data_IF_536118795356
#
_entry.id   IF_536118795356
#
_cell.length_a   1.000
_cell.length_b   1.000
_cell.length_c   1.000
_cell.angle_alpha   90.00
_cell.angle_beta   90.00
_cell.angle_gamma   90.00
#
_symmetry.space_group_name_H-M   'P 1'
#
loop_
_entity.id
_entity.type
_entity.pdbx_description
1 polymer ?
#
# COMPACT_ATOMS: atom_id res chain seq x y z
N UNK A 1 -21.91 27.75 6.50
CA UNK A 1 -20.92 28.38 6.85
C UNK A 1 -20.00 27.88 8.27
N UNK A 2 -20.78 28.07 9.39
CA UNK A 2 -20.19 27.33 10.83
C UNK A 2 -20.42 26.45 11.04
N UNK A 3 -21.54 25.48 10.55
CA UNK A 3 -21.30 23.84 10.79
C UNK A 3 -20.44 23.30 9.67
N UNK A 4 -20.22 23.41 8.33
CA UNK A 4 -19.13 23.20 7.40
C UNK A 4 -18.08 23.46 7.66
N UNK A 5 -17.55 24.43 8.05
CA UNK A 5 -16.13 25.09 9.29
C UNK A 5 -15.89 23.84 10.29
N UNK A 6 -16.80 23.73 11.06
CA UNK A 6 -16.71 22.27 12.07
C UNK A 6 -16.59 21.70 11.69
N UNK A 7 -17.19 20.88 10.81
CA UNK A 7 -17.41 19.24 9.82
C UNK A 7 -15.90 19.28 9.37
N UNK A 8 -15.38 20.86 8.87
CA UNK A 8 -13.48 20.69 8.29
C UNK A 8 -12.61 20.47 9.50
N UNK A 9 -13.40 20.83 10.30
CA UNK A 9 -11.83 20.93 11.84
C UNK A 9 -12.42 19.76 12.41
N UNK A 10 -13.18 18.91 12.57
CA UNK A 10 -13.03 17.84 12.88
C UNK A 10 -12.61 16.33 11.76
N UNK A 11 -13.03 16.55 10.60
CA UNK A 11 -12.26 16.42 9.44
C UNK A 11 -10.42 16.78 9.70
N UNK A 12 -9.90 17.58 9.95
CA UNK A 12 -8.82 17.75 10.17
C UNK A 12 -8.03 17.16 11.35
N UNK A 13 -8.69 17.32 12.98
CA UNK A 13 -8.46 16.48 13.58
C UNK A 13 -8.69 14.75 13.73
N UNK A 14 -9.72 14.34 13.19
CA UNK A 14 -9.40 13.36 12.72
C UNK A 14 -8.39 12.30 11.70
N UNK A 15 -7.76 13.25 10.86
CA UNK A 15 -6.63 12.97 9.86
C UNK A 15 -5.49 13.08 11.25
N UNK A 16 -5.01 13.87 11.64
CA UNK A 16 -4.39 13.94 12.47
C UNK A 16 -3.79 13.09 13.43
N UNK A 17 -5.41 12.63 14.10
CA UNK A 17 -5.42 11.34 14.87
C UNK A 17 -5.14 10.03 14.01
N UNK A 18 -5.26 9.75 13.09
CA UNK A 18 -4.84 9.16 12.06
C UNK A 18 -3.06 8.77 11.71
N UNK A 19 -2.99 10.18 11.43
CA UNK A 19 -1.24 10.19 11.09
C UNK A 19 -0.36 9.61 12.23
N UNK A 20 -1.04 9.72 13.63
CA UNK A 20 -0.27 9.31 14.93
C UNK A 20 -0.55 8.06 14.86
N UNK A 21 -1.52 7.65 14.76
CA UNK A 21 -1.58 5.82 14.83
C UNK A 21 -0.71 5.29 13.89
N UNK A 22 -0.86 5.83 12.59
CA UNK A 22 -0.10 5.59 11.56
C UNK A 22 1.27 5.22 11.72
N UNK A 23 1.67 6.50 12.32
CA UNK A 23 3.21 6.24 12.80
C UNK A 23 3.47 5.90 14.06
N UNK A 24 2.75 5.75 14.72
CA UNK A 24 2.94 4.43 15.87
C UNK A 24 3.13 2.84 15.83
N UNK A 25 1.92 2.89 14.59
CA UNK A 25 1.83 1.31 13.79
C UNK A 25 1.59 1.68 12.71
N UNK A 26 2.68 1.33 11.77
CA UNK A 26 3.04 1.43 10.59
C UNK A 26 2.87 0.14 9.72
N UNK A 27 1.34 -0.26 9.25
CA UNK A 27 1.67 -1.57 8.36
C UNK A 27 1.87 -1.21 6.54
N UNK A 28 1.05 -0.32 6.08
CA UNK A 28 1.48 -0.38 4.58
C UNK A 28 2.68 0.22 4.18
N UNK A 29 3.23 0.26 2.86
CA UNK A 29 4.12 0.81 2.52
C UNK A 29 4.30 2.26 2.74
N UNK A 30 3.04 2.77 2.50
CA UNK A 30 3.28 4.46 2.87
C UNK A 30 3.54 4.75 3.81
N UNK A 31 3.09 3.41 4.91
CA UNK A 31 2.93 3.92 6.32
C UNK A 31 4.66 4.25 6.84
N UNK A 32 5.21 3.58 6.40
CA UNK A 32 6.62 3.30 5.99
C UNK A 32 7.71 4.60 5.52
N UNK A 33 6.99 5.03 4.24
CA UNK A 33 7.10 5.98 3.57
C UNK A 33 7.29 7.39 4.63
N UNK A 34 6.10 7.49 5.07
CA UNK A 34 6.05 8.64 6.67
C UNK A 34 7.23 8.59 7.25
N UNK A 35 7.34 7.56 7.99
CA UNK A 35 9.13 7.20 9.03
C UNK A 35 9.99 7.69 8.10
N UNK A 36 10.01 7.15 7.17
CA UNK A 36 11.49 7.75 6.35
C UNK A 36 11.34 9.04 6.33
N UNK A 37 10.59 10.10 5.98
CA UNK A 37 10.53 11.33 6.06
C UNK A 37 10.37 11.66 7.22
N UNK A 38 10.15 11.11 7.82
CA UNK A 38 10.29 11.91 9.11
C UNK A 38 12.16 11.47 9.79
N UNK A 39 12.62 10.85 9.65
CA UNK A 39 13.99 10.97 9.89
C UNK A 39 14.70 11.56 8.76
N UNK A 40 14.17 11.39 7.97
CA UNK A 40 15.00 12.84 6.82
C UNK A 40 14.81 14.48 7.14
N UNK A 41 14.01 14.42 7.23
CA UNK A 41 13.39 15.57 8.05
C UNK A 41 14.32 16.18 8.97
N UNK A 42 14.22 15.48 10.30
CA UNK A 42 15.25 15.42 11.69
C UNK A 42 16.51 15.55 10.96
N UNK A 43 17.06 14.15 10.10
CA UNK A 43 18.37 14.72 9.64
C UNK A 43 18.95 16.04 9.11
N UNK A 44 17.63 16.73 8.19
CA UNK A 44 17.95 17.68 7.67
C UNK A 44 18.44 19.10 8.83
N UNK A 45 17.16 19.22 9.74
CA UNK A 45 16.92 20.05 10.61
C UNK A 45 18.42 19.98 11.68
N UNK A 46 19.13 18.95 11.63
CA UNK A 46 19.99 18.42 12.28
C UNK A 46 21.40 18.99 11.86
N UNK A 47 21.50 18.26 10.67
CA UNK A 47 22.25 19.04 9.26
C UNK A 47 22.45 20.56 9.61
N UNK A 48 21.36 21.02 9.63
CA UNK A 48 21.14 22.46 9.45
C UNK A 48 21.74 23.31 10.80
N UNK A 49 21.23 22.58 12.07
CA UNK A 49 22.13 22.65 13.23
C UNK A 49 23.94 22.40 13.62
N UNK A 50 23.96 21.82 13.12
CA UNK A 50 25.39 21.25 13.55
C UNK A 50 26.00 22.25 12.59
N UNK A 51 25.65 22.53 11.50
CA UNK A 51 26.25 23.40 10.46
C UNK A 51 26.39 24.73 10.76
N UNK A 52 25.62 25.64 12.06
CA UNK A 52 25.94 26.18 12.52
C UNK A 52 27.26 26.53 13.56
N UNK A 53 27.98 24.95 14.10
CA UNK A 53 28.61 25.36 14.99
C UNK A 53 30.11 25.61 14.01
N UNK A 54 30.67 26.62 14.53
CA UNK A 54 32.08 27.32 14.36
C UNK A 54 33.49 26.51 14.43
N UNK A 55 33.15 25.00 15.21
CA UNK A 55 34.90 24.61 15.54
C UNK A 55 34.43 23.33 15.16
N UNK A 56 35.62 22.81 14.20
CA UNK A 56 35.83 22.18 13.14
C UNK A 56 36.01 20.69 14.17
N UNK A 57 36.45 19.98 15.49
CA UNK A 57 36.10 18.98 15.90
C UNK A 57 35.03 18.81 16.57
N UNK A 58 34.12 19.40 17.52
CA UNK A 58 32.76 19.48 17.93
C UNK A 58 32.19 18.80 16.79
N UNK A 59 32.19 19.50 15.61
CA UNK A 59 31.09 19.71 14.66
C UNK A 59 31.61 18.14 13.91
N UNK A 60 32.29 17.54 13.70
CA UNK A 60 32.87 16.03 13.32
C UNK A 60 31.82 14.78 13.79
N UNK A 61 32.21 15.33 15.57
CA UNK A 61 31.96 15.07 16.86
C UNK A 61 30.35 14.44 16.66
N UNK A 62 29.77 15.23 16.39
CA UNK A 62 28.09 15.45 15.82
C UNK A 62 27.71 14.75 15.26
N UNK A 63 28.53 15.17 14.12
CA UNK A 63 27.99 15.01 12.91
C UNK A 63 28.30 13.04 12.69
N UNK A 64 29.43 12.69 13.59
CA UNK A 64 29.58 11.09 13.89
C UNK A 64 28.34 10.59 14.22
N UNK A 65 27.53 11.36 15.59
CA UNK A 65 26.95 11.22 16.47
C UNK A 65 25.45 11.07 15.90
N UNK A 66 25.25 11.56 14.68
CA UNK A 66 23.72 12.44 13.68
C UNK A 66 24.05 11.47 12.93
N UNK A 67 25.10 10.60 12.54
CA UNK A 67 25.19 9.40 11.52
C UNK A 67 24.70 7.82 12.03
N UNK A 68 25.42 7.72 13.52
CA UNK A 68 25.22 6.68 14.27
C UNK A 68 23.45 6.45 14.58
N UNK A 69 22.92 7.55 14.95
CA UNK A 69 21.55 7.91 15.16
C UNK A 69 20.79 7.50 14.03
N UNK A 70 21.12 8.15 12.72
CA UNK A 70 20.58 7.94 11.99
C UNK A 70 20.39 6.18 11.63
N UNK A 71 21.62 6.10 11.49
CA UNK A 71 21.61 4.25 11.12
C UNK A 71 20.36 3.75 11.54
N UNK A 72 20.51 3.77 13.51
CA UNK A 72 20.04 3.04 14.60
C UNK A 72 18.50 3.35 14.10
N UNK A 73 17.97 4.47 13.90
CA UNK A 73 16.71 4.49 13.35
C UNK A 73 15.96 4.13 12.20
N UNK A 74 16.93 3.82 11.35
CA UNK A 74 16.49 3.17 10.12
C UNK A 74 16.74 1.47 10.58
N UNK A 75 17.62 1.39 11.03
CA UNK A 75 17.59 -0.14 11.32
C UNK A 75 16.48 -0.87 11.99
N UNK A 76 16.06 0.25 13.40
CA UNK A 76 14.49 0.16 14.05
C UNK A 76 13.08 0.06 12.72
N UNK A 77 13.25 0.73 12.03
CA UNK A 77 12.24 0.52 11.01
C UNK A 77 12.69 -0.24 10.07
N UNK A 78 13.42 -1.01 9.47
CA UNK A 78 13.52 -2.34 8.76
C UNK A 78 13.11 -3.04 9.43
N UNK A 79 13.80 -3.68 10.76
CA UNK A 79 13.46 -4.74 11.91
C UNK A 79 11.83 -4.67 11.66
N UNK A 80 11.27 -3.46 12.26
CA UNK A 80 9.65 -3.35 12.45
C UNK A 80 8.90 -3.90 11.26
N UNK A 81 9.56 -3.72 9.84
CA UNK A 81 8.72 -3.61 8.89
C UNK A 81 8.65 -5.04 8.40
N UNK A 82 9.87 -5.71 8.55
CA UNK A 82 10.49 -7.16 8.49
C UNK A 82 9.44 -7.99 9.67
N UNK A 83 8.56 -7.34 10.86
CA UNK A 83 8.31 -7.92 11.83
C UNK A 83 6.51 -8.06 10.76
N UNK A 84 5.83 -6.57 10.52
CA UNK A 84 4.81 -6.67 10.08
C UNK A 84 4.63 -7.41 9.07
N UNK A 85 5.72 -7.53 7.87
CA UNK A 85 5.52 -8.43 6.80
C UNK A 85 5.18 -10.03 7.79
N UNK A 86 5.66 -10.23 8.67
CA UNK A 86 5.91 -11.93 9.00
C UNK A 86 4.06 -11.76 9.80
N UNK A 87 3.89 -10.83 10.53
CA UNK A 87 2.72 -10.90 11.28
C UNK A 87 1.52 -10.96 10.10
N UNK A 88 1.53 -10.10 8.86
CA UNK A 88 1.10 -10.13 7.61
C UNK A 88 0.78 -11.41 6.96
N UNK A 89 1.93 -11.96 6.65
CA UNK A 89 1.79 -13.29 6.25
C UNK A 89 1.43 -14.25 7.07
N UNK A 90 1.18 -14.44 9.07
CA UNK A 90 0.18 -15.43 9.45
C UNK A 90 -1.00 -15.07 9.28
N UNK A 91 -1.51 -13.94 9.33
CA UNK A 91 -3.19 -13.58 8.68
C UNK A 91 -3.41 -13.88 7.95
N UNK A 92 -2.46 -13.31 6.47
CA UNK A 92 -3.26 -14.51 5.52
C UNK A 92 -3.40 -16.12 5.42
N UNK A 93 -2.33 -16.76 6.26
CA UNK A 93 -2.39 -17.95 6.26
C UNK A 93 -3.22 -18.83 6.81
N UNK A 94 -3.82 -17.84 7.87
CA UNK A 94 -4.68 -18.10 8.96
C UNK A 94 -6.05 -17.72 8.15
N UNK A 95 -5.93 -16.95 7.57
CA UNK A 95 -7.43 -16.38 6.74
C UNK A 95 -7.42 -17.06 5.80
N UNK A 96 -6.69 -18.27 4.83
CA UNK A 96 -6.67 -18.99 3.87
C UNK A 96 -6.93 -19.99 4.63
N UNK A 97 -6.61 -21.07 5.46
CA UNK A 97 -7.13 -22.21 6.19
C UNK A 97 -8.83 -22.19 6.89
N UNK A 98 -8.97 -20.66 7.03
CA UNK A 98 -10.17 -20.72 7.59
C UNK A 98 -11.15 -20.72 6.37
N UNK A 99 -10.83 -19.80 5.54
CA UNK A 99 -11.78 -19.75 4.09
C UNK A 99 -11.43 -21.14 3.54
N UNK A 100 -10.61 -22.51 3.42
CA UNK A 100 -11.19 -23.75 2.93
C UNK A 100 -11.39 -24.36 3.68
N UNK A 101 -11.99 -24.25 4.90
CA UNK A 101 -12.49 -25.11 5.77
C UNK A 101 -14.42 -24.75 5.90
N UNK A 102 -14.95 -23.77 5.20
CA UNK A 102 -16.02 -23.09 5.07
C UNK A 102 -16.95 -24.09 4.30
N UNK A 103 -17.81 -24.45 5.30
CA UNK A 103 -19.00 -24.86 4.01
C UNK A 103 -19.25 -24.49 3.38
N UNK A 104 -19.81 -24.69 1.91
CA UNK A 104 -20.36 -24.16 0.66
C UNK A 104 -21.59 -23.29 0.84
N UNK A 105 -21.67 -22.37 0.63
CA UNK A 105 -22.95 -21.75 0.96
C UNK A 105 -24.00 -20.61 -0.04
N UNK A 106 -24.75 -20.70 -0.55
CA UNK A 106 -25.65 -19.83 -1.46
C UNK A 106 -26.94 -19.83 -1.01
N UNK A 107 -28.04 -18.94 -1.86
CA UNK A 107 -29.09 -18.84 -1.55
C UNK A 107 -29.90 -19.62 -2.57
N UNK A 108 -31.07 -20.70 -1.82
CA UNK A 108 -31.95 -20.99 -3.30
C UNK A 108 -32.83 -20.20 -3.26
N UNK A 109 -33.55 -20.71 -4.03
CA UNK A 109 -34.78 -20.06 -4.74
C UNK A 109 -35.95 -19.15 -4.51
N UNK A 110 -35.92 -19.46 -3.14
CA UNK A 110 -37.01 -19.20 -1.71
C UNK A 110 -36.36 -18.06 -0.94
N UNK A 111 -34.79 -17.72 -1.42
CA UNK A 111 -33.86 -16.81 -0.82
C UNK A 111 -33.59 -17.62 0.64
N UNK A 112 -33.35 -18.81 0.55
CA UNK A 112 -32.77 -19.51 1.47
C UNK A 112 -31.43 -19.87 1.84
N UNK A 113 -30.92 -19.62 3.04
CA UNK A 113 -29.72 -20.08 2.97
C UNK A 113 -28.97 -21.22 2.84
N UNK A 114 -28.47 -21.76 2.00
CA UNK A 114 -28.46 -23.43 2.05
C UNK A 114 -27.02 -23.35 2.22
N UNK A 115 -26.17 -24.03 3.41
CA UNK A 115 -25.07 -24.65 3.32
C UNK A 115 -25.21 -25.99 3.42
N UNK A 116 -23.89 -26.87 2.38
CA UNK A 116 -22.97 -28.11 1.90
C UNK A 116 -21.91 -27.92 2.84
N UNK A 117 -21.65 -29.36 3.33
CA UNK A 117 -20.13 -29.82 3.48
C UNK A 117 -19.62 -30.68 2.84
N UNK A 118 -18.82 -30.85 1.83
CA UNK A 118 -18.38 -31.46 0.70
C UNK A 118 -16.84 -32.15 1.64
N UNK A 119 -16.94 -33.56 0.84
CA UNK A 119 -15.52 -34.40 1.80
C UNK A 119 -14.30 -33.22 1.52
N UNK A 120 -14.00 -32.37 0.76
CA UNK A 120 -13.32 -32.04 0.64
C UNK A 120 -13.04 -30.69 2.10
N UNK A 121 -13.99 -30.17 1.87
CA UNK A 121 -14.28 -28.94 3.16
C UNK A 121 -13.97 -30.11 4.64
N UNK A 122 -14.50 -31.29 4.73
CA UNK A 122 -14.08 -32.25 5.92
C UNK A 122 -12.90 -32.27 6.09
N UNK A 123 -11.94 -32.56 4.41
CA UNK A 123 -10.70 -32.46 4.90
C UNK A 123 -9.87 -31.46 5.13
N UNK A 124 -10.57 -30.53 4.46
CA UNK A 124 -9.55 -29.35 4.71
C UNK A 124 -9.70 -28.48 6.48
N UNK A 125 -10.84 -28.77 7.06
CA UNK A 125 -11.08 -28.70 8.58
C UNK A 125 -10.13 -29.47 9.34
N UNK A 126 -10.29 -30.91 9.14
CA UNK A 126 -9.23 -32.14 9.73
C UNK A 126 -7.77 -31.30 9.37
N UNK A 127 -7.77 -31.19 8.40
CA UNK A 127 -6.12 -30.88 7.97
C UNK A 127 -5.67 -29.30 8.57
N UNK A 128 -6.57 -28.14 9.16
CA UNK A 128 -6.25 -27.04 9.79
C UNK A 128 -6.18 -27.04 10.94
N UNK A 129 -6.77 -28.02 11.49
CA UNK A 129 -6.94 -28.40 13.06
C UNK A 129 -5.36 -29.20 13.38
N UNK A 130 -5.35 -30.64 12.47
CA UNK A 130 -3.86 -30.76 12.87
C UNK A 130 -3.09 -29.69 12.69
N UNK A 131 -2.90 -28.91 12.25
CA UNK A 131 -2.05 -27.62 11.19
C UNK A 131 -1.73 -26.67 12.45
N UNK A 132 -3.07 -26.10 12.88
CA UNK A 132 -2.58 -25.60 14.60
C UNK A 132 -2.28 -26.28 15.70
N UNK A 133 -2.64 -27.79 15.54
CA UNK A 133 -1.95 -28.47 16.58
C UNK A 133 -0.41 -28.49 16.46
N UNK A 134 -0.30 -28.68 15.13
CA UNK A 134 1.12 -28.83 15.23
C UNK A 134 2.37 -27.33 15.44
N UNK A 135 1.70 -25.98 15.08
CA UNK A 135 2.60 -24.90 15.50
C UNK A 135 2.47 -24.78 17.01
N UNK A 136 1.78 -25.59 17.98
CA UNK A 136 1.89 -25.55 19.13
C UNK A 136 2.95 -25.65 19.86
N UNK A 137 4.05 -25.09 20.50
CA UNK A 137 4.72 -25.74 21.04
C UNK A 137 4.98 -25.61 22.78
N UNK A 138 4.28 -25.66 23.45
CA UNK A 138 3.43 -25.63 24.60
C UNK A 138 3.37 -26.77 24.69
N UNK A 139 3.80 -28.08 24.21
CA UNK A 139 3.09 -29.56 24.72
C UNK A 139 4.45 -30.89 24.92
N UNK A 140 3.77 -31.85 25.91
CA UNK A 140 5.04 -32.77 26.37
C UNK A 140 5.37 -33.90 24.84
N UNK A 141 6.50 -34.18 24.92
CA UNK A 141 7.10 -35.27 23.92
C UNK A 141 6.29 -36.34 23.48
N UNK A 142 5.22 -36.49 24.60
CA UNK A 142 4.24 -37.93 24.00
C UNK A 142 3.16 -36.86 23.05
N UNK A 143 2.54 -35.83 23.65
CA UNK A 143 1.56 -35.30 23.10
C UNK A 143 2.08 -34.87 21.29
N UNK A 144 3.43 -34.32 21.44
CA UNK A 144 4.22 -34.06 20.43
C UNK A 144 4.19 -35.54 19.20
N UNK A 145 4.42 -36.58 19.79
CA UNK A 145 4.58 -37.64 19.26
C UNK A 145 3.10 -38.20 18.53
N UNK A 146 1.72 -38.26 19.55
CA UNK A 146 0.67 -38.23 18.84
C UNK A 146 0.19 -37.50 17.97
N UNK A 147 1.01 -36.06 17.90
CA UNK A 147 0.41 -35.03 16.87
C UNK A 147 1.33 -35.48 15.47
N UNK A 148 2.13 -36.44 15.50
CA UNK A 148 2.65 -36.44 14.39
C UNK A 148 2.70 -37.78 13.73
N UNK A 149 2.14 -38.38 14.35
CA UNK A 149 1.23 -40.05 14.41
C UNK A 149 -0.02 -39.41 13.45
N UNK A 150 -0.82 -38.40 13.81
CA UNK A 150 -1.82 -38.21 13.70
C UNK A 150 -2.07 -37.72 12.39
N UNK A 151 -1.26 -36.10 12.07
CA UNK A 151 -0.54 -35.77 11.05
C UNK A 151 -0.02 -36.71 9.44
N UNK A 152 0.56 -37.95 10.23
CA UNK A 152 1.06 -39.02 9.17
C UNK A 152 0.17 -39.70 8.68
N UNK A 153 -0.92 -39.83 9.47
CA UNK A 153 -1.88 -40.76 9.07
C UNK A 153 -3.15 -39.88 8.09
N UNK A 154 -3.31 -38.52 8.90
CA UNK A 154 -4.27 -37.82 7.60
C UNK A 154 -3.55 -37.80 6.06
N UNK A 155 -1.82 -37.61 6.40
CA UNK A 155 -1.06 -37.45 5.16
C UNK A 155 -1.03 -38.57 4.03
N UNK A 156 -1.56 -39.47 4.56
CA UNK A 156 -0.99 -41.28 3.70
C UNK A 156 -2.38 -41.24 3.03
N UNK A 157 -3.59 -40.47 2.54
CA UNK A 157 -4.96 -40.41 2.40
C UNK A 157 -3.99 -39.66 0.64
N UNK A 158 -3.11 -38.70 0.28
CA UNK A 158 -2.90 -38.06 -0.65
C UNK A 158 -1.66 -39.01 -1.30
N UNK A 159 -2.08 -38.55 -2.59
CA UNK A 159 -0.88 -39.62 -3.55
C UNK A 159 -0.10 -38.09 -4.12
N UNK A 160 0.30 -37.30 -3.51
CA UNK A 160 1.17 -36.47 -4.03
C UNK A 160 2.51 -36.49 -3.36
N UNK A 161 3.63 -36.27 -4.05
CA UNK A 161 4.99 -36.42 -4.07
C UNK A 161 5.31 -35.31 -2.42
N UNK A 162 4.99 -34.20 -2.33
CA UNK A 162 5.34 -33.42 -1.34
C UNK A 162 4.60 -34.17 0.25
N UNK A 163 3.90 -34.89 -0.08
CA UNK A 163 2.74 -35.54 0.89
C UNK A 163 3.93 -36.58 1.26
N UNK A 164 4.60 -37.30 0.70
CA UNK A 164 5.63 -38.35 0.74
C UNK A 164 6.92 -37.56 1.77
N UNK A 165 7.43 -36.54 0.93
CA UNK A 165 8.33 -35.61 2.20
C UNK A 165 7.69 -35.17 3.40
N UNK A 166 7.10 -35.03 2.99
CA UNK A 166 6.41 -34.50 4.56
C UNK A 166 6.23 -35.68 5.49
N UNK A 167 5.87 -36.80 5.29
CA UNK A 167 5.49 -38.42 5.89
C UNK A 167 7.26 -38.36 6.03
N UNK A 168 8.15 -38.50 5.55
CA UNK A 168 9.62 -39.00 5.55
C UNK A 168 10.02 -37.87 6.83
N UNK A 169 9.75 -36.41 6.35
CA UNK A 169 10.17 -35.07 7.78
C UNK A 169 9.70 -35.15 9.52
N UNK A 170 7.88 -35.51 9.35
CA UNK A 170 7.73 -36.37 10.28
C UNK A 170 7.96 -37.23 11.66
N UNK A 171 8.77 -38.56 10.24
CA UNK A 171 8.96 -39.65 10.95
C UNK A 171 10.88 -39.13 11.53
N UNK A 172 11.41 -38.80 10.75
CA UNK A 172 12.60 -37.84 10.96
C UNK A 172 12.30 -37.47 12.56
N UNK A 173 11.51 -36.39 12.64
CA UNK A 173 11.29 -35.47 14.04
C UNK A 173 10.53 -36.37 15.45
N UNK A 174 10.34 -37.62 14.88
CA UNK A 174 9.56 -39.31 15.86
C UNK A 174 11.15 -39.32 16.63
N UNK A 175 12.02 -39.89 15.41
CA UNK A 175 13.03 -40.30 15.73
C UNK A 175 14.15 -39.51 16.46
N UNK A 176 14.20 -38.13 16.44
CA UNK A 176 14.81 -37.09 17.44
C UNK A 176 14.60 -37.09 18.36
N UNK A 177 13.28 -37.01 18.65
CA UNK A 177 12.39 -36.45 20.18
C UNK A 177 12.51 -37.96 20.55
N UNK A 178 12.45 -39.35 20.64
CA UNK A 178 12.58 -40.31 21.26
C UNK A 178 14.52 -40.61 21.53
N UNK A 179 15.27 -39.98 20.98
CA UNK A 179 16.56 -39.55 20.83
C UNK A 179 16.65 -38.49 22.17
N UNK A 180 15.88 -37.67 22.23
CA UNK A 180 15.44 -36.76 23.37
C UNK A 180 16.88 -35.61 23.01
N UNK A 181 16.75 -35.21 21.28
CA UNK A 181 17.47 -34.36 21.03
C UNK A 181 16.64 -33.24 22.00
N UNK A 182 17.67 -31.72 21.56
CA UNK A 182 17.35 -30.42 22.06
C UNK A 182 16.42 -29.70 21.22
N UNK A 183 14.99 -28.95 22.23
CA UNK A 183 14.05 -28.45 21.20
C UNK A 183 14.79 -27.59 20.06
N UNK A 184 16.03 -26.71 20.16
CA UNK A 184 16.70 -25.93 19.80
C UNK A 184 16.66 -26.46 18.61
N UNK A 185 17.77 -27.85 18.38
CA UNK A 185 17.91 -28.34 17.40
C UNK A 185 17.05 -28.73 16.09
N UNK A 186 15.97 -28.96 16.78
CA UNK A 186 14.63 -29.55 16.16
C UNK A 186 14.02 -28.16 15.39
N UNK A 187 13.72 -27.16 15.66
CA UNK A 187 13.44 -25.65 15.30
C UNK A 187 13.37 -25.30 13.80
N UNK A 188 14.43 -25.71 13.12
CA UNK A 188 14.71 -25.57 12.01
C UNK A 188 13.71 -27.01 10.82
N UNK A 189 13.52 -28.04 11.56
CA UNK A 189 12.51 -29.46 10.69
C UNK A 189 11.30 -29.19 10.99
N UNK A 190 11.07 -28.31 12.25
CA UNK A 190 9.55 -28.00 12.53
C UNK A 190 8.82 -27.09 11.42
N UNK A 191 10.06 -26.39 11.42
CA UNK A 191 9.93 -24.91 10.18
C UNK A 191 9.50 -25.43 9.01
N UNK A 192 10.49 -26.15 8.49
CA UNK A 192 10.60 -26.90 7.18
C UNK A 192 8.81 -27.81 7.33
N UNK A 193 8.85 -28.58 8.00
CA UNK A 193 7.26 -29.18 7.87
C UNK A 193 6.49 -28.45 7.81
N UNK A 194 5.95 -27.71 8.52
CA UNK A 194 5.08 -26.35 8.61
C UNK A 194 5.16 -25.65 7.46
N UNK A 195 6.60 -25.34 6.70
CA UNK A 195 6.34 -24.59 5.66
C UNK A 195 5.71 -25.41 4.09
N UNK A 196 6.13 -27.10 3.84
CA UNK A 196 5.83 -27.58 3.42
C UNK A 196 4.62 -28.08 3.33
N UNK A 197 3.80 -28.32 4.82
CA UNK A 197 2.22 -28.59 5.02
C UNK A 197 1.68 -27.81 4.41
N UNK A 198 1.67 -26.20 4.76
CA UNK A 198 1.51 -25.39 4.04
C UNK A 198 1.29 -25.45 2.93
N UNK A 199 2.39 -25.45 2.32
CA UNK A 199 2.17 -25.36 0.75
C UNK A 199 1.56 -26.42 0.31
N UNK A 200 1.23 -27.84 0.77
CA UNK A 200 0.71 -28.91 0.21
C UNK A 200 -0.68 -28.73 0.69
N UNK A 201 -1.25 -28.28 1.88
CA UNK A 201 -3.02 -27.40 1.58
C UNK A 201 -3.41 -26.51 0.84
N UNK A 202 -2.02 -26.02 0.12
CA UNK A 202 -2.38 -25.21 -0.92
C UNK A 202 -2.04 -25.28 -2.51
N UNK A 203 -2.23 -26.91 -2.60
CA UNK A 203 -2.13 -27.45 -3.89
C UNK A 203 -3.77 -27.72 -4.53
N UNK A 204 -3.90 -27.54 -5.67
CA UNK A 204 -5.05 -27.68 -6.48
C UNK A 204 -6.50 -29.34 -5.75
N UNK A 205 -5.16 -30.22 -5.66
CA UNK A 205 -5.62 -31.36 -5.29
C UNK A 205 -6.88 -31.26 -3.99
N UNK A 206 -6.15 -30.39 -2.98
CA UNK A 206 -7.22 -30.13 -1.84
C UNK A 206 -7.90 -28.68 -1.53
N UNK A 207 -8.02 -28.11 -2.95
CA UNK A 207 -8.10 -26.85 -2.97
C UNK A 207 -9.10 -26.54 -4.56
N UNK A 208 -9.75 -27.87 -5.02
CA UNK A 208 -10.16 -27.46 -6.42
C UNK A 208 -11.24 -26.46 -6.52
N UNK A 209 -11.92 -25.76 -4.90
CA UNK A 209 -12.71 -24.90 -5.01
C UNK A 209 -12.59 -23.31 -4.19
N UNK A 210 -11.30 -23.33 -3.74
CA UNK A 210 -11.06 -21.90 -3.22
C UNK A 210 -10.22 -21.23 -3.31
N UNK A 211 -9.12 -22.04 -4.08
CA UNK A 211 -8.15 -21.45 -5.14
C UNK A 211 -9.03 -21.11 -6.27
N UNK A 212 -9.63 -21.62 -6.93
CA UNK A 212 -10.27 -21.01 -7.86
C UNK A 212 -11.05 -19.42 -7.59
N UNK A 213 -10.18 -18.58 -7.94
CA UNK A 213 -10.49 -17.26 -8.77
C UNK A 213 -8.93 -16.61 -8.79
N UNK A 214 -7.82 -16.50 -7.96
CA UNK A 214 -6.55 -15.46 -7.89
C UNK A 214 -6.25 -15.57 -9.39
N UNK A 215 -5.50 -17.05 -9.51
CA UNK A 215 -4.71 -17.75 -10.69
C UNK A 215 -5.29 -17.67 -12.01
N UNK A 216 -6.56 -17.87 -12.14
CA UNK A 216 -7.44 -18.00 -13.51
C UNK A 216 -7.88 -16.55 -13.75
N UNK A 217 -7.93 -15.61 -12.99
CA UNK A 217 -8.42 -14.10 -12.80
C UNK A 217 -7.00 -13.74 -13.28
N UNK A 218 -6.14 -13.59 -12.95
CA UNK A 218 -4.73 -13.10 -13.09
C UNK A 218 -4.03 -13.81 -14.21
N UNK A 219 -4.47 -14.76 -14.34
CA UNK A 219 -3.89 -15.59 -15.88
C UNK A 219 -4.98 -15.07 -17.05
N UNK A 220 -6.19 -14.83 -16.49
CA UNK A 220 -6.94 -14.16 -17.66
C UNK A 220 -6.45 -12.62 -18.18
N UNK A 221 -6.16 -12.06 -17.20
CA UNK A 221 -6.03 -10.51 -17.35
C UNK A 221 -4.28 -10.55 -17.60
N UNK A 222 -3.38 -11.50 -17.80
CA UNK A 222 -2.49 -11.52 -18.06
C UNK A 222 -2.13 -12.31 -19.58
N UNK A 223 -3.42 -12.85 -19.81
CA UNK A 223 -3.39 -13.37 -21.41
C UNK A 223 -4.35 -12.16 -22.20
N UNK A 224 -4.81 -11.27 -21.57
CA UNK A 224 -5.85 -10.42 -22.69
C UNK A 224 -5.45 -8.96 -22.20
N UNK A 225 -4.34 -8.55 -21.36
CA UNK A 225 -3.57 -7.68 -21.17
C UNK A 225 -2.01 -7.04 -22.07
N UNK A 226 -1.79 -6.51 -21.94
CA UNK A 226 -0.13 -6.31 -22.93
C UNK A 226 0.91 -6.51 -21.21
N UNK A 227 1.94 -7.19 -21.43
CA UNK A 227 2.88 -7.48 -20.42
C UNK A 227 4.00 -6.92 -20.42
N UNK A 228 4.89 -6.26 -19.91
CA UNK A 228 6.17 -5.48 -19.27
C UNK A 228 6.88 -6.33 -18.29
N UNK A 229 8.24 -6.15 -19.16
CA UNK A 229 10.04 -7.13 -18.28
C UNK A 229 9.85 -5.64 -17.12
N UNK A 230 10.02 -6.17 -15.94
CA UNK A 230 10.86 -5.71 -15.38
C UNK A 230 12.24 -5.90 -14.95
N UNK A 231 13.16 -4.58 -15.66
CA UNK A 231 14.61 -4.78 -15.67
C UNK A 231 15.24 -5.24 -14.38
N UNK A 232 14.58 -5.13 -13.05
CA UNK A 232 15.29 -5.01 -11.54
C UNK A 232 15.12 -6.19 -10.80
N UNK A 233 14.01 -6.97 -11.72
CA UNK A 233 13.49 -8.75 -10.41
C UNK A 233 13.25 -8.99 -11.63
N UNK A 234 13.58 -9.02 -13.17
CA UNK A 234 13.40 -10.29 -14.26
C UNK A 234 12.24 -10.78 -14.36
N UNK A 235 10.69 -9.92 -13.93
CA UNK A 235 9.93 -10.78 -13.75
C UNK A 235 8.90 -9.69 -14.64
N UNK A 236 7.75 -10.95 -15.53
CA UNK A 236 6.87 -9.93 -16.62
C UNK A 236 5.49 -9.97 -15.54
N UNK A 237 5.04 -8.11 -16.00
CA UNK A 237 4.16 -7.54 -14.91
C UNK A 237 3.45 -6.86 -15.78
N UNK A 238 2.03 -6.84 -15.34
CA UNK A 238 0.81 -5.50 -16.17
C UNK A 238 1.50 -4.25 -15.74
N UNK A 239 0.93 -3.69 -16.75
CA UNK A 239 1.27 -2.18 -16.57
C UNK A 239 1.17 -1.44 -15.36
N UNK A 240 -0.05 -1.73 -14.72
CA UNK A 240 -0.47 -1.23 -13.30
C UNK A 240 0.70 -1.12 -12.26
N UNK A 241 1.17 -2.30 -12.48
CA UNK A 241 2.76 -3.29 -11.65
C UNK A 241 3.83 -1.96 -11.65
N UNK A 242 3.46 -1.16 -12.68
CA UNK A 242 4.86 -0.07 -12.57
C UNK A 242 4.24 1.33 -12.28
N UNK A 243 5.37 2.03 -12.17
CA UNK A 243 4.65 3.62 -12.08
C UNK A 243 3.95 4.27 -13.24
N UNK A 244 3.20 4.95 -13.43
CA UNK A 244 2.54 5.97 -14.02
C UNK A 244 3.04 7.32 -14.06
N UNK A 245 4.05 8.10 -13.77
CA UNK A 245 4.33 9.52 -14.01
C UNK A 245 4.86 10.13 -15.29
N UNK A 246 4.08 11.66 -14.98
CA UNK A 246 4.39 12.13 -16.14
C UNK A 246 5.60 11.98 -17.07
N UNK A 247 6.59 11.67 -16.40
CA UNK A 247 8.06 11.98 -17.06
C UNK A 247 8.43 10.45 -17.80
N UNK A 248 7.39 9.53 -17.86
CA UNK A 248 8.30 7.94 -17.97
C UNK A 248 8.30 7.94 -19.35
N UNK A 249 9.88 7.38 -19.56
CA UNK A 249 9.99 7.29 -20.84
C UNK A 249 9.86 5.60 -21.36
N UNK A 250 9.50 4.85 -20.20
CA UNK A 250 8.79 3.26 -20.67
C UNK A 250 8.60 2.57 -19.50
N UNK A 251 8.08 1.22 -19.22
CA UNK A 251 7.84 0.53 -18.47
C UNK A 251 8.85 -0.33 -18.12
N UNK A 252 10.04 0.18 -17.74
CA UNK A 252 11.04 -0.75 -17.04
C UNK A 252 11.28 -1.05 -15.63
N UNK A 253 10.76 -0.60 -14.52
CA UNK A 253 10.84 -0.83 -13.26
C UNK A 253 9.53 -0.57 -12.45
N UNK A 254 9.46 -2.09 -12.01
CA UNK A 254 8.02 -2.11 -11.52
C UNK A 254 8.05 -1.58 -10.24
N UNK A 255 6.69 -1.19 -9.86
CA UNK A 255 6.11 -0.16 -8.14
C UNK A 255 7.38 -0.80 -7.14
N UNK A 256 7.54 -2.17 -7.18
CA UNK A 256 8.00 -2.95 -6.38
C UNK A 256 9.71 -3.00 -6.36
N UNK A 257 10.20 -2.51 -7.27
CA UNK A 257 11.66 -2.47 -7.51
C UNK A 257 11.97 -1.43 -7.22
N UNK A 258 11.46 -0.14 -7.92
CA UNK A 258 11.61 0.89 -7.51
C UNK A 258 11.17 1.48 -6.03
N UNK A 259 10.24 0.83 -5.15
CA UNK A 259 9.96 1.26 -3.54
C UNK A 259 11.49 0.70 -3.28
N UNK A 260 12.49 -0.66 -3.60
CA UNK A 260 12.86 -0.88 -2.81
C UNK A 260 14.78 -0.49 -3.75
N UNK A 261 14.86 0.58 -4.66
CA UNK A 261 16.01 1.11 -4.89
C UNK A 261 15.80 2.19 -3.96
N UNK A 262 17.16 2.34 -3.42
CA UNK A 262 17.64 3.62 -2.42
C UNK A 262 17.57 4.61 -2.98
N UNK A 263 18.29 4.75 -4.63
CA UNK A 263 18.36 6.09 -5.30
C UNK A 263 17.01 6.55 -5.61
N UNK A 264 16.31 5.83 -6.07
CA UNK A 264 14.99 6.58 -6.65
C UNK A 264 13.97 6.53 -5.22
N UNK A 265 14.14 6.28 -4.38
CA UNK A 265 13.53 6.41 -2.76
C UNK A 265 13.96 7.76 -2.30
N UNK A 266 12.68 9.19 -3.54
CA UNK A 266 12.39 10.35 -2.01
C UNK A 266 12.32 9.46 -1.34
N UNK A 267 13.04 9.88 0.05
CA UNK A 267 12.33 10.27 1.69
C UNK A 267 11.16 10.97 1.57
N UNK A 268 10.44 11.61 1.07
CA UNK A 268 9.18 12.51 0.71
C UNK A 268 7.91 11.74 1.06
N UNK A 269 7.23 12.40 2.18
CA UNK A 269 5.85 12.07 2.77
C UNK A 269 4.76 11.96 1.36
N UNK A 270 4.32 11.03 0.71
CA UNK A 270 3.60 11.46 -0.52
C UNK A 270 2.15 11.68 0.14
N UNK A 271 1.57 11.38 1.10
CA UNK A 271 0.41 11.68 2.00
C UNK A 271 -0.27 12.82 1.74
N UNK A 272 0.57 14.33 1.80
CA UNK A 272 -0.41 15.06 1.64
C UNK A 272 -0.78 15.71 0.24
N UNK A 273 0.23 15.01 -0.49
CA UNK A 273 0.07 15.41 -2.11
C UNK A 273 -0.95 14.39 -2.59
N UNK A 274 -1.19 12.74 -1.80
CA UNK A 274 -2.19 12.18 -1.87
C UNK A 274 -3.79 12.54 -1.78
N UNK A 275 -3.30 13.45 -0.42
CA UNK A 275 -4.80 14.09 0.28
C UNK A 275 -5.65 14.79 -1.19
N UNK A 276 -4.26 16.23 -1.61
CA UNK A 276 -4.37 16.75 -2.14
C UNK A 276 -5.38 17.08 -4.00
N UNK A 277 -4.73 15.57 -4.73
CA UNK A 277 -4.81 14.52 -5.31
C UNK A 277 -6.67 14.37 -5.00
N UNK A 278 -6.66 13.50 -3.99
CA UNK A 278 -8.30 13.34 -3.34
C UNK A 278 -8.95 14.37 -3.42
N UNK A 279 -8.65 15.28 -3.08
CA UNK A 279 -9.46 16.37 -2.98
C UNK A 279 -10.00 16.95 -3.90
N UNK A 280 -9.10 17.17 -5.12
CA UNK A 280 -9.41 17.66 -6.42
C UNK A 280 -10.63 16.56 -7.53
N UNK A 281 -10.06 15.29 -7.55
CA UNK A 281 -10.54 14.11 -7.61
C UNK A 281 -12.50 14.36 -7.05
N UNK A 282 -12.67 14.49 -6.16
CA UNK A 282 -13.82 14.53 -5.36
C UNK A 282 -14.55 15.63 -5.80
N UNK A 283 -13.77 17.16 -5.84
CA UNK A 283 -14.60 18.10 -6.54
C UNK A 283 -14.94 18.12 -7.87
N UNK A 284 -14.17 17.41 -9.08
CA UNK A 284 -14.63 17.10 -10.36
C UNK A 284 -15.42 16.10 -10.12
N UNK A 285 -15.73 15.08 -9.66
CA UNK A 285 -16.90 14.13 -9.31
C UNK A 285 -18.26 14.58 -9.10
N UNK A 286 -18.27 15.76 -8.13
CA UNK A 286 -19.50 16.43 -8.19
C UNK A 286 -19.41 17.41 -9.11
N UNK A 287 -18.90 17.92 -9.72
CA UNK A 287 -19.24 18.68 -10.84
C UNK A 287 -19.02 17.38 -11.98
N UNK A 288 -19.08 16.91 -11.97
CA UNK A 288 -19.43 15.57 -13.23
C UNK A 288 -18.34 15.59 -14.48
N UNK A 289 -17.21 16.58 -14.05
CA UNK A 289 -16.27 16.71 -14.92
C UNK A 289 -15.05 15.69 -15.26
N UNK A 290 -15.88 14.14 -16.04
CA UNK A 290 -15.16 13.26 -16.00
C UNK A 290 -14.13 13.13 -16.84
N UNK A 291 -14.00 14.18 -17.74
CA UNK A 291 -12.58 14.17 -18.99
C UNK A 291 -11.41 14.65 -18.03
N UNK A 292 -11.52 15.07 -17.17
CA UNK A 292 -10.40 16.01 -15.66
C UNK A 292 -9.22 15.50 -16.03
N UNK A 293 -8.01 15.96 -16.11
CA UNK A 293 -6.94 15.47 -15.91
C UNK A 293 -6.69 14.58 -13.98
N UNK A 294 -7.33 15.08 -13.72
CA UNK A 294 -7.26 14.80 -12.28
C UNK A 294 -7.43 13.24 -11.98
N UNK A 295 -8.24 12.89 -12.84
CA UNK A 295 -8.12 11.29 -12.64
C UNK A 295 -6.95 10.63 -13.64
N UNK A 296 -6.34 10.85 -14.26
CA UNK A 296 -5.03 10.52 -14.51
C UNK A 296 -3.69 10.61 -14.18
N UNK A 297 -4.05 11.76 -13.18
CA UNK A 297 -2.75 12.51 -12.44
C UNK A 297 -2.21 10.82 -11.19
N UNK A 298 -1.34 11.11 -10.97
CA UNK A 298 -0.59 10.14 -9.69
C UNK A 298 -0.26 10.85 -8.80
N UNK A 299 -0.04 10.52 -7.16
CA UNK A 299 0.42 11.49 -6.43
C UNK A 299 1.87 11.83 -6.45
N UNK A 300 2.71 11.41 -7.09
CA UNK A 300 3.98 11.88 -7.79
C UNK A 300 3.64 13.23 -9.02
N UNK A 301 2.90 13.46 -9.45
CA UNK A 301 2.90 14.52 -10.60
C UNK A 301 1.80 15.63 -9.69
N UNK A 302 1.13 15.34 -8.88
CA UNK A 302 0.64 16.54 -7.67
C UNK A 302 1.70 17.18 -6.84
N UNK A 303 2.93 15.88 -5.98
CA UNK A 303 4.15 16.42 -5.85
C UNK A 303 5.16 17.13 -6.64
N UNK A 304 5.19 16.92 -7.67
CA UNK A 304 6.01 18.11 -8.86
C UNK A 304 5.31 18.98 -8.88
N UNK A 305 3.67 19.38 -8.33
CA UNK A 305 2.67 20.32 -9.17
C UNK A 305 3.45 21.48 -8.08
N UNK A 306 2.78 20.87 -7.10
CA UNK A 306 2.98 21.62 -5.45
C UNK A 306 4.11 22.02 -5.20
N UNK A 307 5.42 21.17 -5.25
CA UNK A 307 7.24 21.48 -5.02
C UNK A 307 7.50 22.60 -6.13
N UNK A 308 7.74 21.88 -7.23
CA UNK A 308 8.50 22.38 -8.10
C UNK A 308 7.70 23.77 -9.00
N UNK A 309 5.99 23.70 -9.27
CA UNK A 309 6.04 24.85 -10.11
C UNK A 309 5.48 25.70 -8.79
N UNK A 310 4.71 24.93 -7.78
CA UNK A 310 4.13 26.12 -6.79
C UNK A 310 5.04 26.64 -5.22
N UNK A 311 5.89 25.48 -5.46
CA UNK A 311 7.42 25.61 -4.43
C UNK A 311 6.48 25.58 -2.97
N UNK A 312 6.06 24.58 -2.58
CA UNK A 312 4.86 24.76 -1.92
C UNK A 312 4.32 25.84 -1.01
N UNK A 313 4.08 26.85 -1.26
CA UNK A 313 3.51 27.92 -0.78
C UNK A 313 1.80 28.36 -1.28
N UNK A 314 0.77 29.03 -0.43
CA UNK A 314 -0.07 29.51 -0.91
C UNK A 314 0.27 30.54 -2.09
N UNK A 315 -0.41 30.91 -3.31
CA UNK A 315 -0.26 31.99 -4.50
C UNK A 315 -0.55 33.39 -3.99
N UNK A 316 -1.32 33.16 -2.82
CA UNK A 316 -1.80 34.57 -2.33
C UNK A 316 -1.21 34.52 -1.00
N UNK A 317 -1.68 34.21 -0.22
CA UNK A 317 -1.32 34.16 1.40
C UNK A 317 0.26 33.89 1.69
N UNK A 318 0.93 33.06 0.63
CA UNK A 318 2.21 32.50 0.91
C UNK A 318 2.68 31.60 2.21
N UNK A 319 0.77 31.13 2.49
CA UNK A 319 1.14 30.21 3.28
C UNK A 319 1.86 28.43 3.38
N UNK A 320 2.49 28.32 4.25
CA UNK A 320 3.45 26.49 3.86
C UNK A 320 2.74 25.64 4.20
N UNK A 321 1.62 25.76 4.79
CA UNK A 321 1.15 25.35 5.62
C UNK A 321 0.34 24.00 4.63
N UNK A 322 0.96 22.44 4.59
CA UNK A 322 0.33 21.78 3.27
C UNK A 322 -0.86 21.01 3.95
N UNK A 323 -1.21 21.01 4.92
CA UNK A 323 -2.24 20.40 5.53
C UNK A 323 -3.81 21.64 5.14
N UNK A 324 -3.68 22.97 5.07
CA UNK A 324 -4.71 23.58 4.50
C UNK A 324 -4.79 23.96 2.82
N UNK A 325 -3.35 23.61 2.15
CA UNK A 325 -3.63 23.68 1.05
C UNK A 325 -4.33 23.05 0.08
N UNK A 326 -4.44 23.69 -1.16
CA UNK A 326 -5.66 23.07 -1.91
C UNK A 326 -5.24 23.85 -4.01
N UNK A 327 -4.97 22.62 -4.21
CA UNK A 327 -5.09 22.57 -5.84
C UNK A 327 -6.25 23.42 -6.57
N UNK A 328 -6.84 24.63 -6.66
CA UNK A 328 -8.14 25.37 -7.26
C UNK A 328 -8.14 25.18 -8.58
N UNK A 329 -9.05 25.49 -9.20
CA UNK A 329 -9.41 25.38 -10.76
C UNK A 329 -9.06 27.25 -10.73
N UNK A 330 -8.43 27.42 -11.89
CA UNK A 330 -7.90 28.83 -12.21
C UNK A 330 -9.21 29.32 -12.64
N UNK A 331 -9.75 29.04 -14.02
CA UNK A 331 -10.93 29.29 -14.72
C UNK A 331 -11.75 27.78 -14.08
N UNK A 332 -13.25 28.86 -13.54
CA UNK A 332 -13.99 27.81 -12.99
C UNK A 332 -14.86 27.26 -14.00
N UNK A 333 -14.79 27.70 -14.88
CA UNK A 333 -15.52 26.81 -16.65
C UNK A 333 -14.99 26.01 -17.13
N UNK A 334 -13.73 26.03 -17.31
CA UNK A 334 -12.69 24.89 -17.57
C UNK A 334 -12.47 24.11 -16.55
N UNK A 335 -12.36 23.29 -17.38
CA UNK A 335 -11.82 21.64 -16.43
C UNK A 335 -10.95 21.35 -15.85
N UNK A 336 -10.85 20.79 -14.38
CA UNK A 336 -9.35 21.03 -13.93
C UNK A 336 -8.21 19.97 -14.71
N UNK A 337 -6.70 20.35 -14.49
CA UNK A 337 -6.06 20.60 -15.42
C UNK A 337 -4.88 21.21 -14.39
N UNK A 338 -3.49 20.64 -14.85
CA UNK A 338 -2.20 21.13 -14.06
C UNK A 338 -2.06 22.67 -14.65
N UNK A 339 -2.67 23.02 -15.98
CA UNK A 339 -2.59 24.26 -16.88
C UNK A 339 -4.02 25.35 -16.25
N UNK A 340 -4.69 24.95 -15.44
CA UNK A 340 -5.90 25.27 -15.15
C UNK A 340 -5.84 25.37 -14.12
N UNK A 341 -4.94 25.19 -12.97
CA UNK A 341 -4.79 25.16 -11.47
C UNK A 341 -3.88 26.58 -10.90
N UNK A 342 -4.22 26.47 -9.32
CA UNK A 342 -3.39 27.31 -8.74
C UNK A 342 -3.44 26.70 -7.01
N UNK A 343 -1.95 26.82 -6.64
CA UNK A 343 -2.22 26.45 -5.38
C UNK A 343 -2.70 27.16 -3.98
N UNK A 344 -3.92 27.37 -3.07
CA UNK A 344 -4.10 28.20 -2.61
C UNK A 344 -4.59 27.28 -1.23
N UNK A 345 -4.93 28.66 -0.19
CA UNK A 345 -5.65 27.53 1.19
C UNK A 345 -7.34 27.59 0.50
N UNK A 346 -7.78 26.73 2.15
CA UNK A 346 -8.70 26.44 1.74
C UNK A 346 -9.69 27.81 1.67
N UNK A 347 -9.27 28.57 2.75
CA UNK A 347 -10.35 29.96 2.43
C UNK A 347 -10.18 31.00 1.74
N UNK A 348 -8.95 31.04 0.78
CA UNK A 348 -8.82 31.37 -0.42
C UNK A 348 -9.91 30.62 -1.79
N UNK A 349 -9.14 29.44 -1.36
CA UNK A 349 -10.19 28.82 -2.57
C UNK A 349 -11.72 28.88 -2.30
N UNK A 350 -12.27 29.30 -1.11
CA UNK A 350 -13.80 29.67 -1.06
C UNK A 350 -14.09 30.87 -1.60
N UNK A 351 -13.14 32.18 -1.10
CA UNK A 351 -13.49 33.17 -2.24
C UNK A 351 -13.26 33.21 -3.60
N UNK A 352 -11.95 32.29 -3.97
CA UNK A 352 -12.07 32.03 -5.15
C UNK A 352 -13.26 31.59 -6.31
N UNK A 353 -13.86 30.62 -5.80
CA UNK A 353 -15.00 29.69 -6.78
C UNK A 353 -16.02 30.50 -6.49
N UNK A 354 -15.90 32.18 -5.62
CA UNK A 354 -17.14 32.84 -6.28
C UNK A 354 -16.53 33.77 -7.29
N UNK A 355 -15.66 33.78 -7.99
CA UNK A 355 -15.08 34.84 -8.79
C UNK A 355 -15.55 34.04 -10.12
N UNK A 356 -16.28 35.03 -11.23
CA UNK A 356 -16.54 34.40 -12.43
C UNK A 356 -15.04 34.97 -13.04
N UNK A 357 -14.78 36.26 -13.37
CA UNK A 357 -13.32 36.49 -13.86
C UNK A 357 -12.19 36.49 -12.99
N UNK A 358 -11.22 35.76 -12.62
CA UNK A 358 -10.15 36.08 -12.04
C UNK A 358 -9.32 37.34 -12.30
N UNK A 359 -9.05 37.56 -13.62
CA UNK A 359 -8.33 38.67 -14.28
C UNK A 359 -8.81 40.09 -13.92
N UNK A 360 -9.98 39.97 -13.83
CA UNK A 360 -10.76 41.36 -13.11
C UNK A 360 -10.16 42.05 -11.61
N UNK A 361 -10.24 40.86 -11.17
CA UNK A 361 -10.20 41.15 -9.62
C UNK A 361 -8.89 40.99 -8.93
N UNK A 362 -7.87 40.01 -9.32
CA UNK A 362 -6.45 39.79 -8.92
C UNK A 362 -5.92 40.88 -9.89
N UNK A 363 -4.58 41.35 -8.87
CA UNK A 363 -3.40 42.15 -9.75
C UNK A 363 -3.02 41.30 -10.34
N UNK A 364 -2.26 42.66 -11.73
CA UNK A 364 -2.23 41.64 -12.74
C UNK A 364 -0.33 40.86 -12.60
N UNK A 365 0.17 41.04 -11.44
CA UNK A 365 1.48 40.13 -11.28
C UNK A 365 1.25 39.51 -10.83
N UNK A 366 0.24 38.81 -10.14
CA UNK A 366 -0.19 37.46 -9.46
C UNK A 366 -1.03 36.55 -10.73
N UNK A 367 -1.59 37.57 -11.55
CA UNK A 367 -2.26 36.45 -13.14
C UNK A 367 -1.15 36.33 -13.85
N UNK A 368 -0.15 37.14 -14.06
CA UNK A 368 1.17 36.84 -14.66
C UNK A 368 2.07 35.78 -14.35
N UNK A 369 2.55 36.03 -12.74
CA UNK A 369 2.55 34.88 -12.35
C UNK A 369 2.18 33.40 -12.25
N UNK A 370 0.92 33.44 -12.15
CA UNK A 370 -0.12 32.07 -12.68
C UNK A 370 -0.15 31.73 -13.78
N UNK A 371 -0.33 32.48 -15.18
CA UNK A 371 -0.13 32.09 -16.60
C UNK A 371 1.53 31.81 -16.60
N UNK A 372 2.90 31.86 -16.24
CA UNK A 372 3.65 31.70 -16.51
C UNK A 372 3.95 29.89 -16.14
N UNK A 373 3.17 29.56 -14.80
CA UNK A 373 3.08 28.41 -14.18
C UNK A 373 2.55 27.30 -15.01
N UNK A 374 1.48 28.40 -15.55
CA UNK A 374 0.53 26.88 -16.56
C UNK A 374 1.28 27.19 -17.49
N UNK A 375 1.94 28.24 -18.61
CA UNK A 375 2.90 28.11 -19.08
C UNK A 375 3.88 26.93 -19.25
N UNK A 376 4.78 26.81 -17.79
CA UNK A 376 5.57 25.59 -17.28
C UNK A 376 4.93 24.27 -17.16
N UNK A 377 3.55 24.22 -16.68
CA UNK A 377 2.73 22.87 -16.46
C UNK A 377 3.02 21.87 -18.16
N UNK A 378 2.33 23.08 -18.85
CA UNK A 378 1.48 22.28 -20.56
C UNK A 378 3.02 21.87 -20.90
N UNK A 379 4.50 22.68 -20.29
CA UNK A 379 5.85 21.99 -21.03
C UNK A 379 6.29 21.17 -20.30
N UNK A 380 5.55 20.42 -19.17
CA UNK A 380 6.30 19.39 -18.15
C UNK A 380 5.51 17.97 -18.41
N UNK A 381 3.99 18.90 -18.57
CA UNK A 381 2.65 17.44 -18.36
C UNK A 381 2.20 17.23 -20.23
N UNK A 382 2.89 17.43 -21.15
CA UNK A 382 3.10 17.00 -22.58
C UNK A 382 2.58 15.60 -23.26
N UNK A 383 3.56 14.65 -22.40
CA UNK A 383 3.03 13.57 -22.58
C UNK A 383 2.00 12.92 -21.98
N UNK A 384 1.52 13.31 -21.00
CA UNK A 384 0.15 13.23 -20.24
C UNK A 384 -1.32 13.77 -21.06
N UNK A 385 -0.89 14.39 -21.74
CA UNK A 385 -1.83 15.17 -23.10
C UNK A 385 -2.42 13.71 -23.77
N UNK A 386 -1.41 13.14 -24.36
CA UNK A 386 -1.05 11.91 -25.31
C UNK A 386 -2.11 10.62 -24.82
N UNK A 387 -1.99 10.32 -23.07
CA UNK A 387 -2.54 9.23 -22.45
C UNK A 387 -3.89 9.57 -21.92
N UNK A 388 -3.96 10.90 -21.99
CA UNK A 388 -5.54 11.40 -21.45
C UNK A 388 -6.69 10.96 -22.96
N UNK A 389 -5.66 11.36 -23.51
CA UNK A 389 -6.70 11.37 -25.44
C UNK A 389 -7.10 10.06 -24.98
N UNK A 390 -6.46 8.82 -25.09
CA UNK A 390 -6.13 7.49 -24.84
C UNK A 390 -7.34 7.06 -24.33
N UNK A 391 -7.14 7.97 -22.61
CA UNK A 391 -8.37 6.83 -21.86
C UNK A 391 -10.07 7.78 -21.88
N UNK A 392 -9.61 8.67 -22.61
CA UNK A 392 -11.07 9.51 -22.88
C UNK A 392 -11.72 8.70 -23.79
N UNK A 393 -10.90 8.10 -24.91
CA UNK A 393 -11.30 7.55 -26.30
C UNK A 393 -12.10 5.84 -25.24
N UNK A 394 -11.16 5.17 -24.46
CA UNK A 394 -11.63 4.10 -24.24
C UNK A 394 -12.47 3.63 -23.38
N UNK A 395 -12.95 4.65 -22.43
CA UNK A 395 -14.25 4.41 -21.70
C UNK A 395 -13.96 4.01 -20.35
N UNK A 396 -12.71 3.23 -20.11
CA UNK A 396 -12.49 2.84 -18.93
C UNK A 396 -12.48 3.72 -17.35
N UNK A 397 -13.37 4.48 -17.54
CA UNK A 397 -13.55 5.56 -16.45
C UNK A 397 -13.82 4.44 -15.14
N UNK A 398 -14.25 2.80 -15.39
CA UNK A 398 -14.90 2.96 -13.48
C UNK A 398 -13.71 1.41 -13.10
N UNK A 399 -12.30 1.19 -13.81
CA UNK A 399 -11.17 0.95 -13.29
C UNK A 399 -10.43 2.02 -12.07
N UNK A 400 -10.86 3.35 -11.89
CA UNK A 400 -10.20 3.93 -11.40
C UNK A 400 -10.89 3.86 -10.23
N UNK A 401 -11.46 3.13 -9.62
CA UNK A 401 -11.98 3.00 -8.04
C UNK A 401 -10.68 3.28 -6.56
N UNK A 402 -11.52 4.99 -6.51
CA UNK A 402 -10.76 5.14 -5.01
C UNK A 402 -11.43 3.87 -4.55
N UNK A 403 -9.88 3.57 -3.94
CA UNK A 403 -10.64 2.19 -2.97
C UNK A 403 -11.72 2.38 -2.12
N UNK A 404 -13.14 1.51 -2.16
CA UNK A 404 -14.13 1.94 -1.54
C UNK A 404 -13.51 1.86 -0.17
N UNK A 405 -14.23 2.96 0.06
CA UNK A 405 -13.73 2.76 2.43
C UNK A 405 -14.41 1.58 2.55
N UNK A 406 -13.31 0.71 2.77
CA UNK A 406 -13.39 -0.47 3.58
C UNK A 406 -14.64 -0.37 4.44
N UNK A 407 -15.41 -0.54 4.32
CA UNK A 407 -16.29 -0.93 5.31
C UNK A 407 -15.67 -1.98 6.25
N UNK A 408 -15.25 -1.69 7.35
CA UNK A 408 -14.29 -2.08 8.31
C UNK A 408 -16.08 -2.81 8.99
N UNK A 409 -16.29 -3.74 8.55
CA UNK A 409 -17.46 -4.76 9.52
C UNK A 409 -16.73 -4.24 10.89
N UNK A 410 -17.90 -3.59 11.30
CA UNK A 410 -17.13 -3.61 12.82
C UNK A 410 -16.72 -4.48 13.69
N UNK A 411 -15.83 -4.66 14.15
CA UNK A 411 -15.13 -5.89 15.09
C UNK A 411 -15.93 -5.46 16.17
N UNK A 412 -16.79 -5.99 16.41
CA UNK A 412 -17.25 -6.05 17.97
C UNK A 412 -16.33 -6.64 19.20
N UNK A 413 -15.76 -5.28 19.39
CA UNK A 413 -15.34 -5.46 21.21
C UNK A 413 -15.87 -6.17 22.19
N UNK A 414 -15.67 -7.41 22.14
CA UNK A 414 -16.03 -7.61 23.69
C UNK A 414 -14.82 -7.24 24.24
#
# INVERSE_FOLDING_TARGET
MKEEERLEREAMERRLRGDLITKTFPKTREDFDQLYSMVDRWKHAEIARISQLHSKGPKIAEFTLLLDKEVELLRCIEAYRIQVKEDSRKIKEKQFLEEISKPFAWYGRDGKLITMDTVETQKARKLKELYNSFLRDDMETNERIEILVDMKFALQEFRHPLAEEIINLLDRECDLLVRRCDQHQLDFLRRRITASLFQLIKTSELNSGVTKCKDIREYREMQNDRLYFCEMCHQVKLYKDFPLNAKISGFLVCTSCSWKDVNERSWVDMTPYKFILRAVQRDERKRKCWSSFAFVLQEKDIFFIVEKLWHSHSAISECRDLSELRLCRWHVDEDWSPWNCFLVTVQEMKAHLRLERPEDVYDEELVQKVQNKHKLAKANFEQLMSVNKRFTESGDWPAIRAPAVARTKAVDII
#
